data_IF_525625160514
#
_entry.id   IF_525625160514
#
_cell.length_a   1.000
_cell.length_b   1.000
_cell.length_c   1.000
_cell.angle_alpha   90.00
_cell.angle_beta   90.00
_cell.angle_gamma   90.00
#
_symmetry.space_group_name_H-M   'P 1'
#
loop_
_entity.id
_entity.type
_entity.pdbx_description
1 polymer ?
#
# COMPACT_ATOMS: atom_id res chain seq x y z
N UNK A 1 9.94 -49.84 -11.34
CA UNK A 1 8.66 -49.33 -10.61
C UNK A 1 8.92 -48.14 -10.25
N UNK A 2 8.84 -47.57 -10.83
CA UNK A 2 9.38 -45.61 -10.34
C UNK A 2 8.35 -44.98 -9.82
N UNK A 3 8.37 -44.97 -8.51
CA UNK A 3 7.91 -44.13 -7.96
C UNK A 3 7.53 -42.61 -7.92
N UNK A 4 6.52 -42.47 -8.27
CA UNK A 4 6.29 -41.14 -8.73
C UNK A 4 6.56 -40.20 -7.44
N UNK A 5 7.26 -39.09 -7.95
CA UNK A 5 7.98 -38.15 -6.85
C UNK A 5 6.02 -37.65 -6.70
N UNK A 6 5.94 -37.32 -5.50
CA UNK A 6 4.73 -36.95 -4.56
C UNK A 6 4.97 -35.17 -4.92
N UNK A 7 3.99 -35.20 -5.95
CA UNK A 7 3.59 -33.46 -6.61
C UNK A 7 2.49 -32.95 -5.49
N UNK A 8 3.10 -31.73 -5.21
CA UNK A 8 2.17 -30.58 -4.64
C UNK A 8 1.42 -30.84 -3.28
N UNK A 9 2.35 -30.42 -2.21
CA UNK A 9 1.86 -30.17 -0.66
C UNK A 9 2.71 -28.81 -1.16
N UNK A 10 2.95 -27.48 -1.55
CA UNK A 10 3.76 -26.32 -0.92
C UNK A 10 3.60 -26.19 -0.01
N UNK A 11 4.59 -26.05 0.99
CA UNK A 11 4.78 -26.37 2.65
C UNK A 11 4.36 -24.60 3.08
N UNK A 12 3.75 -24.44 3.82
CA UNK A 12 3.49 -23.05 4.39
C UNK A 12 4.33 -22.62 5.05
N UNK A 13 5.12 -23.02 4.94
CA UNK A 13 6.83 -22.56 5.49
C UNK A 13 7.63 -21.55 3.93
N UNK A 14 7.99 -21.96 2.92
CA UNK A 14 7.52 -21.46 1.51
C UNK A 14 7.14 -20.09 1.72
N UNK A 15 5.28 -20.37 1.37
CA UNK A 15 4.68 -19.14 1.42
C UNK A 15 5.04 -18.02 2.29
N UNK A 16 5.25 -17.97 3.28
CA UNK A 16 5.67 -17.63 4.28
C UNK A 16 7.27 -16.67 4.10
N UNK A 17 8.05 -17.44 3.89
CA UNK A 17 9.65 -16.96 3.05
C UNK A 17 8.88 -16.10 2.17
N UNK A 18 8.40 -16.48 0.66
CA UNK A 18 8.38 -15.19 -0.17
C UNK A 18 7.68 -14.50 -0.02
N UNK A 19 6.50 -14.61 0.69
CA UNK A 19 5.86 -13.16 1.79
C UNK A 19 6.71 -12.34 2.24
N UNK A 20 7.38 -12.79 3.03
CA UNK A 20 8.35 -12.20 4.00
C UNK A 20 9.75 -11.62 3.51
N UNK A 21 10.02 -12.23 2.06
CA UNK A 21 11.15 -11.34 1.18
C UNK A 21 10.54 -10.45 0.30
N UNK A 22 8.83 -10.52 0.02
CA UNK A 22 8.59 -9.51 -1.03
C UNK A 22 8.57 -7.87 0.11
N UNK A 23 7.59 -8.46 0.92
CA UNK A 23 7.37 -7.07 2.41
C UNK A 23 9.18 -6.59 3.05
N UNK A 24 9.89 -7.54 3.35
CA UNK A 24 11.07 -7.33 3.34
C UNK A 24 11.65 -6.29 2.52
N UNK A 25 11.57 -6.51 1.19
CA UNK A 25 11.95 -5.49 0.23
C UNK A 25 11.71 -4.17 -0.13
N UNK A 26 10.39 -4.30 -0.17
CA UNK A 26 9.66 -3.20 0.20
C UNK A 26 9.83 -2.47 1.65
N UNK A 27 10.15 -2.90 2.95
CA UNK A 27 10.36 -2.47 4.00
C UNK A 27 11.69 -1.58 3.84
N UNK A 28 12.77 -2.70 3.53
CA UNK A 28 14.37 -2.21 3.40
C UNK A 28 14.47 -1.32 2.28
N UNK A 29 13.66 -1.05 1.47
CA UNK A 29 13.61 0.11 0.22
C UNK A 29 12.86 1.53 1.00
N UNK A 30 11.94 1.37 1.76
CA UNK A 30 11.37 2.50 2.80
C UNK A 30 12.55 2.68 3.78
N UNK A 31 13.16 1.98 4.38
CA UNK A 31 14.29 2.17 5.09
C UNK A 31 15.51 3.24 4.57
N UNK A 32 16.02 2.66 3.40
CA UNK A 32 17.13 3.46 2.82
C UNK A 32 16.30 4.83 2.31
N UNK A 33 15.63 5.20 1.98
CA UNK A 33 14.65 6.22 1.44
C UNK A 33 15.08 7.01 2.80
N UNK A 34 14.72 6.61 4.34
CA UNK A 34 14.46 7.62 5.63
C UNK A 34 16.09 7.60 5.53
N UNK A 35 16.92 6.46 5.76
CA UNK A 35 18.61 6.74 5.97
C UNK A 35 19.32 7.42 5.02
N UNK A 36 18.82 7.62 3.73
CA UNK A 36 19.21 8.03 2.39
C UNK A 36 19.08 9.71 2.68
N UNK A 37 17.75 10.08 3.04
CA UNK A 37 17.52 11.59 3.56
C UNK A 37 17.88 12.20 4.22
N UNK A 38 18.13 11.45 5.50
CA UNK A 38 19.22 11.73 6.60
C UNK A 38 20.64 11.68 6.56
N UNK A 39 21.16 11.25 5.30
CA UNK A 39 22.35 11.38 4.64
C UNK A 39 22.55 12.50 3.68
N UNK A 40 21.41 13.49 3.17
CA UNK A 40 21.61 14.32 2.23
C UNK A 40 21.53 13.53 0.72
N UNK A 41 21.15 12.22 1.06
CA UNK A 41 21.74 11.80 -0.67
C UNK A 41 20.38 10.98 -1.17
N UNK A 42 19.30 12.30 -1.13
CA UNK A 42 17.94 11.62 -1.65
C UNK A 42 17.57 10.96 -3.09
N UNK A 43 18.24 11.06 -4.04
CA UNK A 43 18.36 10.65 -5.35
C UNK A 43 18.66 9.08 -4.88
N UNK A 44 19.61 8.86 -4.04
CA UNK A 44 19.98 7.01 -3.40
C UNK A 44 18.90 6.39 -3.17
N UNK A 45 18.67 7.27 -2.09
CA UNK A 45 17.13 6.47 -1.24
C UNK A 45 15.57 6.79 -2.20
N UNK A 46 15.58 7.44 -2.85
CA UNK A 46 14.36 6.94 -4.09
C UNK A 46 14.91 6.13 -5.11
N UNK A 47 16.01 5.67 -5.39
CA UNK A 47 16.55 4.97 -6.26
C UNK A 47 16.21 3.63 -5.17
N UNK A 48 17.02 3.61 -4.14
CA UNK A 48 16.54 2.08 -3.66
C UNK A 48 15.31 1.90 -3.18
N UNK A 49 14.61 2.59 -2.77
CA UNK A 49 12.93 2.79 -2.54
C UNK A 49 11.86 2.20 -3.64
N UNK A 50 12.71 2.37 -4.47
CA UNK A 50 11.71 2.01 -6.21
C UNK A 50 12.34 0.40 -6.35
N UNK A 51 13.76 0.23 -6.37
CA UNK A 51 14.54 -1.08 -6.39
C UNK A 51 13.61 -2.14 -5.40
N UNK A 52 12.90 -1.53 -4.16
CA UNK A 52 12.31 -2.01 -2.73
C UNK A 52 10.54 -2.56 -3.37
N UNK A 53 10.27 -1.25 -4.27
CA UNK A 53 9.09 -1.66 -4.58
C UNK A 53 8.91 -2.48 -5.77
N UNK A 54 9.82 -2.50 -7.35
CA UNK A 54 9.95 -3.29 -8.07
C UNK A 54 10.63 -4.39 -7.49
N UNK A 55 11.24 -4.92 -6.95
CA UNK A 55 11.36 -6.28 -5.97
C UNK A 55 10.51 -6.78 -5.79
N UNK A 56 9.76 -6.42 -4.87
CA UNK A 56 8.75 -6.90 -4.19
C UNK A 56 7.44 -7.41 -5.19
N UNK A 57 7.41 -6.57 -6.27
CA UNK A 57 6.07 -6.60 -7.44
C UNK A 57 6.73 -7.98 -8.02
N UNK A 58 7.96 -7.98 -8.43
CA UNK A 58 9.34 -9.14 -9.07
C UNK A 58 8.84 -10.68 -8.09
N UNK A 59 8.46 -10.66 -6.95
CA UNK A 59 8.27 -11.66 -6.13
C UNK A 59 7.29 -12.37 -5.50
N UNK A 60 6.68 -11.40 -6.23
CA UNK A 60 4.62 -11.48 -6.33
C UNK A 60 4.47 -11.83 -7.78
N UNK A 61 4.74 -11.82 -8.74
CA UNK A 61 4.49 -12.08 -9.61
C UNK A 61 5.21 -13.48 -10.26
N UNK A 62 6.22 -13.67 -10.14
CA UNK A 62 7.25 -14.75 -10.35
C UNK A 62 7.68 -15.87 -9.28
N UNK A 63 7.06 -15.72 -8.28
CA UNK A 63 6.73 -16.74 -7.41
C UNK A 63 5.99 -17.94 -7.90
N UNK A 64 6.49 -19.19 -7.21
CA UNK A 64 6.28 -20.41 -8.09
C UNK A 64 4.99 -21.26 -6.67
N UNK A 65 4.96 -19.97 -6.08
CA UNK A 65 3.84 -20.60 -4.85
C UNK A 65 2.73 -19.15 -4.96
N UNK A 66 1.38 -19.83 -4.71
CA UNK A 66 0.21 -19.20 -4.70
C UNK A 66 0.68 -18.00 -3.14
N UNK A 67 1.01 -16.98 -3.15
CA UNK A 67 1.04 -15.96 -2.36
C UNK A 67 -0.30 -15.73 -1.29
N UNK A 68 -1.34 -15.76 -2.04
CA UNK A 68 -2.49 -14.98 -1.34
C UNK A 68 -3.15 -16.25 -1.32
N UNK A 69 -4.03 -16.70 -0.36
CA UNK A 69 -5.34 -17.42 -0.31
C UNK A 69 -6.93 -16.67 0.22
N UNK A 70 -7.71 -17.27 0.17
CA UNK A 70 -9.03 -16.82 0.41
C UNK A 70 -9.09 -16.03 1.98
N UNK A 71 -8.03 -16.52 2.68
CA UNK A 71 -8.52 -15.94 4.32
C UNK A 71 -7.91 -14.76 4.19
N UNK A 72 -6.43 -15.06 2.99
CA UNK A 72 -5.55 -13.25 3.15
C UNK A 72 -6.30 -12.64 2.32
N UNK A 73 -7.26 -13.13 1.21
CA UNK A 73 -7.77 -12.10 0.77
C UNK A 73 -9.02 -11.68 1.27
N UNK A 74 -9.85 -12.29 2.28
CA UNK A 74 -10.51 -11.85 3.57
C UNK A 74 -9.99 -10.43 4.16
N UNK A 75 -8.84 -11.08 4.61
CA UNK A 75 -8.14 -10.52 5.61
C UNK A 75 -8.41 -8.62 5.06
N UNK A 76 -7.33 -8.60 3.79
CA UNK A 76 -7.02 -7.96 3.11
C UNK A 76 -8.30 -6.95 2.47
N UNK A 77 -9.53 -7.76 2.45
CA UNK A 77 -11.07 -6.80 1.82
C UNK A 77 -11.33 -6.30 3.18
N UNK A 78 -11.40 -6.76 4.77
CA UNK A 78 -11.84 -6.46 5.50
C UNK A 78 -10.88 -5.15 6.33
N UNK A 79 -9.58 -5.33 5.92
CA UNK A 79 -8.55 -3.99 6.28
C UNK A 79 -8.66 -3.08 5.45
N UNK A 80 -8.56 -2.99 3.88
CA UNK A 80 -9.03 -1.94 2.89
C UNK A 80 -10.31 -1.20 3.30
N UNK A 81 -11.70 -2.38 3.19
CA UNK A 81 -12.88 -1.00 3.78
C UNK A 81 -12.58 -0.96 5.03
N UNK A 82 -11.77 -0.93 6.18
CA UNK A 82 -11.93 0.27 7.59
C UNK A 82 -10.87 1.09 7.49
N UNK A 83 -9.57 0.42 6.42
CA UNK A 83 -9.00 1.57 6.27
C UNK A 83 -9.32 3.00 5.52
N UNK A 84 -9.92 2.55 4.34
CA UNK A 84 -10.63 3.59 3.59
C UNK A 84 -12.27 3.86 4.48
N UNK A 85 -12.57 3.90 5.22
CA UNK A 85 -13.81 4.05 6.14
C UNK A 85 -12.66 5.58 7.08
N UNK A 86 -11.93 5.28 7.68
CA UNK A 86 -11.07 5.46 8.26
C UNK A 86 -10.61 6.77 8.27
N UNK A 87 -10.41 7.08 6.49
CA UNK A 87 -9.92 7.69 5.48
C UNK A 87 -10.76 8.53 5.64
N UNK A 88 -12.05 8.31 5.30
CA UNK A 88 -13.07 8.85 4.67
C UNK A 88 -13.96 9.88 5.92
N UNK A 89 -13.50 9.37 7.01
CA UNK A 89 -14.19 10.14 8.36
C UNK A 89 -12.82 11.35 8.56
N UNK A 90 -11.45 10.84 8.48
CA UNK A 90 -10.82 12.23 8.72
C UNK A 90 -11.03 13.08 7.13
N UNK A 91 -11.05 12.71 6.09
CA UNK A 91 -11.44 13.54 4.73
C UNK A 91 -12.43 14.46 5.34
N UNK A 92 -13.36 14.09 5.21
CA UNK A 92 -15.00 15.03 6.04
C UNK A 92 -15.52 15.54 6.84
N UNK A 93 -14.33 15.15 7.94
CA UNK A 93 -14.52 15.79 9.07
C UNK A 93 -12.73 16.81 8.91
N UNK A 94 -11.53 16.70 8.51
CA UNK A 94 -10.68 17.59 8.76
C UNK A 94 -10.31 18.96 7.52
N UNK A 95 -10.85 17.80 5.87
CA UNK A 95 -10.79 19.64 5.45
C UNK A 95 -12.06 20.38 5.98
N UNK A 96 -13.29 20.47 6.11
CA UNK A 96 -13.80 21.49 5.98
C UNK A 96 -13.52 21.91 7.52
N UNK A 97 -13.46 21.11 8.63
CA UNK A 97 -13.28 21.34 9.87
C UNK A 97 -11.86 22.26 9.49
N UNK A 98 -10.43 22.09 9.44
CA UNK A 98 -9.28 22.64 9.06
C UNK A 98 -9.76 24.17 8.31
N UNK A 99 -10.40 24.18 7.19
CA UNK A 99 -10.38 25.63 6.24
C UNK A 99 -11.73 26.05 7.57
N UNK A 100 -12.21 25.54 8.08
CA UNK A 100 -13.53 26.64 8.83
C UNK A 100 -12.19 27.29 10.42
N UNK A 101 -11.56 26.70 10.76
CA UNK A 101 -10.20 27.05 11.40
C UNK A 101 -9.29 28.10 10.97
N UNK A 102 -9.24 27.84 9.37
CA UNK A 102 -8.54 28.95 8.69
C UNK A 102 -8.97 29.91 8.71
N UNK A 103 -10.37 30.01 8.48
CA UNK A 103 -10.76 31.42 8.10
C UNK A 103 -11.47 32.29 9.05
N UNK A 104 -11.38 31.75 10.29
CA UNK A 104 -11.74 32.10 11.93
C UNK A 104 -10.35 32.49 11.95
N UNK A 105 -9.85 32.70 11.12
CA UNK A 105 -8.03 33.09 12.20
C UNK A 105 -7.48 32.21 13.68
N UNK A 106 -8.27 30.85 13.67
CA UNK A 106 -7.38 30.30 14.81
C UNK A 106 -6.54 29.81 14.27
N UNK A 107 -6.42 28.92 13.42
CA UNK A 107 -5.37 27.75 13.04
C UNK A 107 -4.35 28.80 11.56
N UNK A 108 -3.17 28.90 10.97
CA UNK A 108 -2.98 28.82 9.88
C UNK A 108 -2.63 27.44 9.53
N UNK A 109 -3.25 26.98 8.33
CA UNK A 109 -3.16 25.92 7.63
C UNK A 109 -1.19 25.78 6.83
N UNK A 110 -0.80 24.70 7.22
CA UNK A 110 0.60 24.64 6.61
C UNK A 110 0.11 23.88 5.24
N UNK A 111 1.25 24.11 3.88
CA UNK A 111 0.93 23.80 2.35
C UNK A 111 0.82 22.60 2.37
N UNK A 112 1.12 21.57 3.36
CA UNK A 112 1.12 19.92 3.71
C UNK A 112 -0.18 19.83 3.72
N UNK A 113 -0.98 20.29 4.10
CA UNK A 113 -2.61 20.00 4.27
C UNK A 113 -3.44 20.12 3.26
N UNK A 114 -2.71 20.91 2.24
CA UNK A 114 -3.38 21.04 0.94
C UNK A 114 -2.99 19.81 -0.07
N UNK A 115 -1.73 19.19 0.27
CA UNK A 115 -1.41 18.30 -0.12
C UNK A 115 -1.88 17.14 0.02
N UNK A 116 -1.98 16.64 1.59
CA UNK A 116 -2.80 15.64 1.96
C UNK A 116 -3.96 15.50 1.43
N UNK A 117 -4.66 16.65 1.35
CA UNK A 117 -5.79 17.01 1.09
C UNK A 117 -6.31 16.13 -0.31
N UNK A 118 -5.56 16.68 -1.57
CA UNK A 118 -5.45 16.20 -3.02
C UNK A 118 -5.36 15.05 -2.65
N UNK A 119 -4.02 14.58 -2.34
CA UNK A 119 -3.89 12.90 -2.20
C UNK A 119 -5.37 12.36 -1.51
N UNK A 120 -6.13 12.56 -0.49
CA UNK A 120 -7.20 11.98 -0.16
C UNK A 120 -8.29 11.89 -1.01
N UNK A 121 -8.12 13.27 -2.16
CA UNK A 121 -9.14 13.42 -2.94
C UNK A 121 -8.56 11.90 -3.83
N UNK A 122 -7.71 12.26 -4.28
CA UNK A 122 -7.20 11.56 -5.39
C UNK A 122 -7.56 9.85 -4.83
N UNK A 123 -7.23 9.75 -3.92
CA UNK A 123 -7.59 8.18 -3.37
C UNK A 123 -9.30 8.04 -3.60
N UNK A 124 -9.84 8.29 -2.80
CA UNK A 124 -10.99 8.52 -3.26
C UNK A 124 -11.87 9.03 -4.45
N UNK A 125 -11.70 9.63 -6.03
CA UNK A 125 -11.95 9.94 -6.96
C UNK A 125 -11.49 8.61 -7.65
N UNK A 126 -10.17 7.89 -7.41
CA UNK A 126 -9.77 6.30 -8.20
C UNK A 126 -10.48 5.44 -7.47
N UNK A 127 -11.02 5.54 -6.14
CA UNK A 127 -12.21 4.11 -5.90
C UNK A 127 -13.40 4.48 -6.33
N UNK A 128 -14.31 5.62 -6.24
CA UNK A 128 -15.17 5.61 -7.47
C UNK A 128 -15.14 5.36 -8.78
N UNK A 129 -13.96 5.88 -9.57
CA UNK A 129 -14.26 5.19 -10.78
C UNK A 129 -13.84 3.80 -10.71
N UNK A 130 -13.29 2.95 -9.63
CA UNK A 130 -13.33 1.73 -10.37
C UNK A 130 -14.43 0.98 -9.37
N UNK A 131 -15.60 1.56 -8.95
CA UNK A 131 -16.49 1.19 -8.48
C UNK A 131 -17.22 1.44 -9.45
N UNK A 132 -17.22 2.53 -10.08
CA UNK A 132 -18.70 2.72 -11.23
C UNK A 132 -17.63 1.59 -12.26
N UNK A 133 -16.44 1.00 -12.52
CA UNK A 133 -16.14 0.33 -13.93
C UNK A 133 -16.87 -1.24 -13.67
N UNK A 134 -16.27 -1.48 -12.01
CA UNK A 134 -16.78 -3.31 -11.49
C UNK A 134 -19.23 -3.25 -11.82
N UNK A 135 -18.75 -1.48 -11.26
CA UNK A 135 -20.68 -1.87 -11.35
C UNK A 135 -21.25 -2.20 -12.91
N UNK A 136 -20.52 -1.70 -13.59
CA UNK A 136 -20.43 -1.52 -15.12
C UNK A 136 -20.66 -2.60 -16.13
N UNK A 137 -19.02 -3.50 -16.02
CA UNK A 137 -18.44 -4.31 -16.40
C UNK A 137 -18.51 -5.63 -16.31
N UNK A 138 -19.02 -5.97 -14.74
CA UNK A 138 -19.63 -7.34 -14.09
C UNK A 138 -20.76 -7.98 -14.34
#
# INVERSE_FOLDING_TARGET
MSEHNASATIRPSERKRYKRIAYGLLGAGIAALWISIALDRFVLGVAFYWTGGIGMGLVQRFSPVTLYDERDTTIDRKASQRTMKTFAYLFILGLPGGLVLQESGIVTLPGEFYGATWTLFAIYALYGVFVGYYKYRA
#
